data_IF_443418265629
#
_entry.id   IF_443418265629
#
_cell.length_a   1.000
_cell.length_b   1.000
_cell.length_c   1.000
_cell.angle_alpha   90.00
_cell.angle_beta   90.00
_cell.angle_gamma   90.00
#
_symmetry.space_group_name_H-M   'P 1'
#
loop_
_entity.id
_entity.type
_entity.pdbx_description
1 polymer ?
#
# COMPACT_ATOMS: atom_id res chain seq x y z
N UNK A 1 -1.58 -5.43 -16.00
CA UNK A 1 -1.61 -5.09 -14.71
C UNK A 1 -2.83 -4.09 -14.51
N UNK A 2 -3.64 -4.48 -14.36
CA UNK A 2 -4.97 -3.11 -15.11
C UNK A 2 -5.73 -2.25 -13.90
N UNK A 3 -4.99 -2.56 -12.62
CA UNK A 3 -5.78 -2.20 -11.22
C UNK A 3 -4.24 -1.37 -10.80
N UNK A 4 -3.33 -1.72 -10.71
CA UNK A 4 -2.45 -1.86 -9.37
C UNK A 4 -2.86 -1.78 -7.96
N UNK A 5 -3.79 -3.02 -8.20
CA UNK A 5 -4.01 -3.63 -6.52
C UNK A 5 -3.60 -4.97 -6.55
N UNK A 6 -2.85 -4.75 -5.24
CA UNK A 6 -2.21 -6.45 -4.60
C UNK A 6 -3.62 -6.94 -4.16
N UNK A 7 -3.59 -8.56 -4.39
CA UNK A 7 -4.80 -9.58 -3.76
C UNK A 7 -4.11 -10.62 -3.55
N UNK A 8 -4.07 -11.20 -2.21
CA UNK A 8 -4.03 -12.41 -1.51
C UNK A 8 -4.79 -13.34 -1.31
N UNK A 9 -5.25 -14.27 -1.65
CA UNK A 9 -6.40 -15.08 -1.65
C UNK A 9 -5.51 -16.25 -0.79
N UNK A 10 -6.40 -17.20 0.27
CA UNK A 10 -6.10 -18.24 0.80
C UNK A 10 -7.05 -18.91 1.55
N UNK A 11 -6.92 -20.23 1.59
CA UNK A 11 -8.33 -20.99 2.38
C UNK A 11 -7.44 -21.05 3.79
N UNK A 12 -8.21 -21.44 4.35
CA UNK A 12 -7.79 -21.82 6.05
C UNK A 12 -9.43 -22.57 6.47
N UNK A 13 -8.86 -24.04 7.37
CA UNK A 13 -9.68 -24.77 7.67
C UNK A 13 -11.42 -24.62 6.89
N UNK A 14 -11.03 -24.86 5.56
CA UNK A 14 -12.08 -24.79 4.60
C UNK A 14 -13.01 -23.49 4.53
N UNK A 15 -12.58 -22.62 5.13
CA UNK A 15 -12.72 -21.07 4.82
C UNK A 15 -12.11 -20.22 3.90
N UNK A 16 -12.69 -19.36 3.14
CA UNK A 16 -11.53 -18.18 2.30
C UNK A 16 -11.16 -17.21 2.77
N UNK A 17 -10.29 -16.57 2.74
CA UNK A 17 -9.59 -15.37 2.97
C UNK A 17 -9.03 -14.30 1.87
N UNK A 18 -9.37 -13.50 2.08
CA UNK A 18 -9.03 -12.10 0.80
C UNK A 18 -8.08 -11.05 1.31
N UNK A 19 -7.35 -10.81 1.16
CA UNK A 19 -6.50 -9.17 1.08
C UNK A 19 -6.90 -8.29 -0.48
N UNK A 20 -7.19 -7.93 0.17
CA UNK A 20 -7.21 -6.77 -1.31
C UNK A 20 -6.30 -4.67 -0.89
N UNK A 21 -5.35 -4.79 -1.39
CA UNK A 21 -4.67 -3.29 -1.47
C UNK A 21 -3.88 -2.81 -2.45
N UNK A 22 -4.19 -1.18 -1.83
CA UNK A 22 -3.94 -0.40 -3.12
C UNK A 22 -3.59 0.85 -2.17
N UNK A 23 -2.66 2.12 -2.69
CA UNK A 23 -2.38 3.45 -2.29
C UNK A 23 -3.57 4.64 -3.10
N UNK A 24 -4.74 5.02 -2.49
CA UNK A 24 -5.22 6.26 -3.10
C UNK A 24 -4.62 7.25 -2.96
N UNK A 25 -4.20 7.91 -3.98
CA UNK A 25 -3.37 9.10 -4.74
C UNK A 25 -4.20 10.29 -4.19
N UNK A 26 -5.74 10.03 -5.11
CA UNK A 26 -6.54 11.17 -4.75
C UNK A 26 -7.37 11.51 -3.63
N UNK A 27 -7.01 10.18 -2.39
CA UNK A 27 -7.90 10.49 -0.92
C UNK A 27 -6.52 10.60 0.08
N UNK A 28 -5.47 10.74 -0.35
CA UNK A 28 -4.20 10.66 0.18
C UNK A 28 -3.70 9.16 1.38
N UNK A 29 -4.22 8.25 1.13
CA UNK A 29 -4.35 7.16 2.00
C UNK A 29 -4.43 5.88 1.29
N UNK A 30 -3.04 4.61 2.21
CA UNK A 30 -3.44 3.25 1.84
C UNK A 30 -4.27 2.64 2.39
N UNK A 31 -4.77 1.60 1.83
CA UNK A 31 -6.41 0.90 2.09
C UNK A 31 -6.04 -0.51 1.63
N UNK A 32 -6.38 -1.13 3.26
CA UNK A 32 -6.53 -2.78 3.19
C UNK A 32 -7.50 -2.87 3.70
N UNK A 33 -8.18 -3.96 2.83
CA UNK A 33 -9.69 -4.76 2.93
C UNK A 33 -8.96 -6.10 2.92
N UNK A 34 -9.94 -6.27 4.38
CA UNK A 34 -10.10 -7.98 4.27
C UNK A 34 -11.12 -8.50 4.30
N UNK A 35 -11.16 -9.89 4.25
CA UNK A 35 -13.05 -10.40 4.23
C UNK A 35 -12.38 -12.09 4.18
N UNK A 36 -13.10 -12.49 4.90
CA UNK A 36 -13.64 -14.09 4.94
C UNK A 36 -15.20 -14.75 5.02
N UNK A 37 -15.35 -15.77 4.47
CA UNK A 37 -16.58 -16.64 4.53
C UNK A 37 -16.24 -17.20 5.90
N UNK A 38 -15.61 -17.37 6.42
CA UNK A 38 -14.84 -18.27 7.77
C UNK A 38 -16.33 -18.22 9.12
N UNK A 39 -17.25 -18.76 9.44
CA UNK A 39 -18.11 -18.43 10.87
C UNK A 39 -18.13 -17.85 11.40
N UNK A 40 -16.96 -17.71 12.11
CA UNK A 40 -16.11 -17.05 13.80
C UNK A 40 -15.74 -15.62 12.72
N UNK A 41 -16.10 -15.61 12.05
CA UNK A 41 -14.85 -14.01 11.11
C UNK A 41 -13.56 -14.34 11.60
N UNK A 42 -13.11 -12.93 10.92
CA UNK A 42 -11.49 -12.39 11.24
C UNK A 42 -11.62 -12.19 12.34
N UNK A 43 -10.35 -12.43 13.15
CA UNK A 43 -9.81 -11.57 14.75
C UNK A 43 -8.89 -11.78 14.08
N UNK A 44 -7.94 -10.41 14.57
CA UNK A 44 -6.27 -9.42 14.64
C UNK A 44 -6.61 -8.44 15.61
N UNK A 45 -4.89 -8.46 15.51
CA UNK A 45 -3.87 -7.37 15.86
C UNK A 45 -4.21 -6.39 14.95
N UNK A 46 -3.67 -5.43 15.04
CA UNK A 46 -3.27 -4.40 14.37
C UNK A 46 -2.52 -3.39 15.24
N UNK A 47 -0.88 -3.25 14.73
CA UNK A 47 0.09 -2.38 15.42
C UNK A 47 0.89 -1.62 14.82
N UNK A 48 1.31 -0.67 14.35
CA UNK A 48 2.43 0.09 13.64
C UNK A 48 3.77 -0.25 14.72
N UNK A 49 4.10 -0.63 13.64
CA UNK A 49 6.06 -0.17 14.24
C UNK A 49 6.88 0.33 13.04
N UNK A 50 7.84 1.06 13.92
CA UNK A 50 8.89 1.85 13.06
C UNK A 50 10.26 0.84 13.81
N UNK A 51 10.36 0.21 14.76
CA UNK A 51 11.61 -0.59 15.05
C UNK A 51 12.84 0.93 15.68
N UNK A 52 12.36 2.17 16.23
CA UNK A 52 13.17 3.07 16.45
C UNK A 52 12.45 4.20 17.22
N UNK A 53 12.44 3.92 17.94
CA UNK A 53 11.87 5.60 19.30
C UNK A 53 10.49 6.05 18.67
N UNK A 54 9.57 5.24 18.85
CA UNK A 54 8.75 5.85 18.60
C UNK A 54 7.54 6.22 20.05
N UNK A 55 6.90 7.17 19.73
CA UNK A 55 6.00 7.62 20.64
C UNK A 55 4.33 7.26 20.29
N UNK A 56 3.55 6.56 20.59
CA UNK A 56 2.74 5.52 20.39
C UNK A 56 1.34 5.07 21.12
N UNK A 57 0.30 5.48 20.21
CA UNK A 57 -0.77 5.29 21.25
C UNK A 57 -1.94 5.38 20.10
N UNK A 58 -3.27 5.59 20.68
CA UNK A 58 -4.73 5.66 20.33
C UNK A 58 -5.41 6.65 20.29
N UNK A 59 -5.69 7.25 19.65
CA UNK A 59 -7.51 8.41 19.38
C UNK A 59 -8.24 8.31 20.13
N UNK A 60 -8.93 7.22 18.91
CA UNK A 60 -10.43 6.89 19.75
C UNK A 60 -10.06 5.24 19.75
N UNK A 61 -11.51 4.42 19.60
CA UNK A 61 -11.21 3.14 19.18
C UNK A 61 -11.12 2.21 18.52
N UNK A 62 -10.97 2.92 17.23
CA UNK A 62 -10.74 2.96 15.96
C UNK A 62 -9.19 2.94 15.05
N UNK A 63 -8.82 4.09 15.60
CA UNK A 63 -7.47 4.90 15.99
C UNK A 63 -5.56 4.57 16.28
N UNK A 64 -5.60 3.69 15.85
CA UNK A 64 -3.89 3.82 16.42
C UNK A 64 -2.63 4.71 15.78
N UNK A 65 -1.88 5.34 16.32
CA UNK A 65 -0.79 6.15 15.74
C UNK A 65 0.30 6.00 15.99
N UNK A 66 1.78 6.40 15.60
CA UNK A 66 2.70 7.04 15.82
C UNK A 66 3.37 7.68 14.90
N UNK A 67 3.69 8.99 16.85
CA UNK A 67 4.88 9.69 16.57
C UNK A 67 6.32 9.31 16.26
N UNK A 68 6.77 10.35 16.20
CA UNK A 68 8.68 11.10 16.20
C UNK A 68 9.49 11.83 15.17
N UNK A 69 10.66 11.88 15.70
CA UNK A 69 11.37 12.91 15.41
C UNK A 69 12.44 12.32 14.82
N UNK A 70 13.37 12.61 13.25
CA UNK A 70 14.32 12.12 12.91
C UNK A 70 15.03 13.44 12.36
N UNK A 71 16.26 13.84 13.22
CA UNK A 71 17.13 15.39 12.80
C UNK A 71 16.40 16.22 12.65
N UNK A 72 14.96 16.40 13.13
CA UNK A 72 14.55 17.73 13.68
C UNK A 72 13.44 17.72 12.09
N UNK A 73 13.45 16.34 11.95
CA UNK A 73 11.74 16.38 10.73
C UNK A 73 11.12 15.22 11.83
N UNK A 74 9.82 15.99 11.86
CA UNK A 74 9.03 15.13 13.14
C UNK A 74 7.75 14.23 11.86
N UNK A 75 7.42 13.44 12.42
CA UNK A 75 6.85 12.65 11.48
C UNK A 75 5.53 11.87 11.83
N UNK A 76 4.15 12.06 11.36
CA UNK A 76 3.27 10.93 12.52
C UNK A 76 2.69 10.07 11.18
N UNK A 77 2.17 8.86 11.83
CA UNK A 77 1.57 7.89 11.01
C UNK A 77 0.29 6.76 11.48
N UNK A 78 -0.92 7.05 11.53
CA UNK A 78 -1.87 6.20 11.77
C UNK A 78 -2.71 5.52 11.05
N UNK A 79 -3.61 4.67 11.86
CA UNK A 79 -4.00 3.51 11.24
C UNK A 79 -5.66 3.67 11.90
N UNK A 80 -6.68 3.32 10.36
CA UNK A 80 -8.29 4.09 11.36
C UNK A 80 -8.58 2.25 10.33
N UNK A 81 -9.31 1.47 11.96
CA UNK A 81 -10.29 0.33 10.78
C UNK A 81 -11.71 1.47 10.56
N UNK A 82 -11.62 1.94 9.54
CA UNK A 82 -13.07 2.40 8.75
C UNK A 82 -14.32 1.69 8.84
N UNK A 83 -13.62 0.54 8.16
CA UNK A 83 -15.24 -0.07 8.23
C UNK A 83 -15.00 -1.62 8.27
N UNK A 84 -15.97 -2.23 9.65
CA UNK A 84 -16.32 -3.54 9.65
C UNK A 84 -17.00 -4.52 9.40
N UNK A 85 -17.47 -5.46 9.22
CA UNK A 85 -18.80 -6.65 9.39
C UNK A 85 -19.15 -7.19 9.88
N UNK A 86 -19.83 -7.21 11.24
CA UNK A 86 -20.08 -7.53 12.28
C UNK A 86 -18.88 -7.71 13.44
N UNK A 87 -18.91 -8.32 14.42
CA UNK A 87 -17.49 -8.35 15.14
C UNK A 87 -17.68 -7.13 16.32
N UNK A 88 -16.62 -7.01 17.04
CA UNK A 88 -16.33 -5.76 17.74
C UNK A 88 -15.05 -5.49 17.73
N UNK A 89 -14.67 -4.37 17.73
CA UNK A 89 -13.59 -3.22 17.64
C UNK A 89 -13.20 -2.52 19.14
N UNK A 90 -11.57 -2.91 19.81
CA UNK A 90 -11.21 -1.85 20.68
C UNK A 90 -9.99 -1.50 20.77
N UNK A 91 -9.26 -0.13 21.01
CA UNK A 91 -7.86 -0.40 21.25
C UNK A 91 -7.64 -0.59 22.48
N UNK A 92 -6.15 -1.25 22.50
CA UNK A 92 -5.69 -1.37 24.12
C UNK A 92 -4.23 -0.74 23.97
N UNK A 93 -4.09 0.52 24.41
CA UNK A 93 -2.74 0.87 24.38
C UNK A 93 -2.23 1.24 22.78
N UNK A 94 -1.54 1.03 22.30
CA UNK A 94 -1.06 1.40 21.12
C UNK A 94 -1.67 0.16 20.16
N UNK A 95 -2.29 -0.83 19.87
CA UNK A 95 -3.03 -1.85 19.17
C UNK A 95 -4.40 -2.28 18.79
N UNK A 96 -4.79 -1.99 18.00
CA UNK A 96 -6.44 -2.53 17.35
C UNK A 96 -6.80 -3.81 17.73
N UNK A 97 -7.20 -4.01 18.50
CA UNK A 97 -8.10 -5.46 18.05
C UNK A 97 -9.71 -5.74 17.14
N UNK A 98 -9.81 -6.54 16.53
CA UNK A 98 -10.80 -6.72 15.57
C UNK A 98 -10.79 -8.27 16.11
N UNK A 99 -12.29 -8.64 16.55
CA UNK A 99 -12.88 -9.79 16.77
C UNK A 99 -13.88 -10.50 16.05
N UNK A 100 -14.20 -11.08 15.37
CA UNK A 100 -15.19 -12.09 14.68
C UNK A 100 -16.10 -11.18 13.45
N UNK A 101 -15.35 -10.30 12.93
CA UNK A 101 -16.12 -9.05 11.64
C UNK A 101 -15.99 -10.22 10.33
N UNK A 102 -16.91 -10.20 9.50
CA UNK A 102 -16.97 -10.80 8.13
C UNK A 102 -15.87 -10.01 6.84
N UNK A 103 -16.07 -8.58 7.56
CA UNK A 103 -15.11 -7.69 6.57
C UNK A 103 -14.20 -6.61 7.38
N UNK A 104 -13.66 -6.23 7.18
CA UNK A 104 -12.90 -5.31 7.76
C UNK A 104 -12.11 -4.12 6.44
N UNK A 105 -12.13 -3.02 6.49
CA UNK A 105 -11.02 -1.69 6.28
C UNK A 105 -10.28 -1.24 6.63
N UNK A 106 -8.89 -1.15 6.57
CA UNK A 106 -8.23 -0.87 7.62
C UNK A 106 -7.41 0.35 6.39
N UNK A 107 -7.33 1.91 6.32
CA UNK A 107 -6.58 2.92 6.43
C UNK A 107 -5.28 3.57 6.77
N UNK A 108 -4.47 3.85 6.27
CA UNK A 108 -3.25 3.81 6.90
C UNK A 108 -3.04 5.58 5.99
N UNK A 109 -2.32 6.78 6.77
CA UNK A 109 -2.33 8.01 6.24
C UNK A 109 -0.71 7.89 6.93
N UNK A 110 0.23 8.60 6.66
CA UNK A 110 1.65 9.17 7.09
C UNK A 110 1.90 10.71 6.16
N UNK A 111 2.51 11.41 7.34
CA UNK A 111 2.90 12.97 7.27
C UNK A 111 4.45 13.01 8.20
N UNK A 112 4.95 14.28 7.91
CA UNK A 112 5.86 14.74 7.85
C UNK A 112 6.29 16.46 8.04
N UNK A 113 6.42 16.81 8.84
CA UNK A 113 6.77 18.30 9.64
C UNK A 113 7.65 19.18 7.77
N UNK A 114 8.07 18.18 7.19
CA UNK A 114 8.60 19.09 5.55
C UNK A 114 6.98 19.75 4.64
N UNK A 115 5.59 19.13 5.14
CA UNK A 115 4.90 19.34 4.62
C UNK A 115 3.91 19.58 5.39
N UNK A 116 3.25 19.24 6.48
CA UNK A 116 2.60 19.62 7.64
C UNK A 116 2.90 20.05 8.90
N UNK A 117 2.74 21.40 9.20
CA UNK A 117 3.26 21.64 10.56
C UNK A 117 2.73 21.11 12.04
N UNK A 118 1.51 20.20 11.77
CA UNK A 118 0.82 19.21 12.71
C UNK A 118 0.79 17.74 12.19
N UNK A 119 1.77 16.75 11.81
CA UNK A 119 1.60 15.92 11.23
C UNK A 119 0.41 14.93 11.38
N UNK A 120 0.43 15.10 13.20
CA UNK A 120 -0.33 13.90 13.65
C UNK A 120 -1.91 14.34 13.72
N UNK A 121 -2.23 15.57 13.49
CA UNK A 121 -3.93 15.94 13.22
C UNK A 121 -3.93 16.04 11.35
N UNK A 122 -2.93 16.41 10.79
CA UNK A 122 -3.06 16.49 9.16
C UNK A 122 -3.38 14.58 8.71
N UNK A 123 -2.64 13.69 9.60
CA UNK A 123 -3.35 12.39 8.93
C UNK A 123 -4.31 11.81 9.69
N UNK A 124 -4.72 12.24 10.61
CA UNK A 124 -6.12 11.97 11.66
C UNK A 124 -7.20 12.85 10.25
N UNK A 125 -7.00 13.87 10.17
CA UNK A 125 -8.33 14.52 9.23
C UNK A 125 -8.28 13.96 7.75
N UNK A 126 -7.32 13.42 7.19
CA UNK A 126 -7.06 12.87 6.14
C UNK A 126 -7.75 10.99 6.59
N UNK A 127 -7.65 10.67 7.22
CA UNK A 127 -8.18 8.94 7.83
C UNK A 127 -9.47 9.70 7.94
N UNK A 128 -10.11 10.51 8.54
CA UNK A 128 -11.35 10.51 9.03
C UNK A 128 -12.13 10.80 7.46
N UNK A 129 -12.07 11.65 6.42
CA UNK A 129 -12.38 12.18 5.78
C UNK A 129 -12.59 11.33 4.71
N UNK A 130 -11.27 10.08 4.36
CA UNK A 130 -11.50 9.05 3.58
C UNK A 130 -12.22 7.68 3.94
N UNK A 131 -12.50 7.74 5.55
CA UNK A 131 -13.35 6.94 5.86
C UNK A 131 -14.76 7.26 5.92
N UNK A 132 -14.73 8.30 5.46
CA UNK A 132 -16.23 8.66 4.92
C UNK A 132 -16.70 8.59 3.53
N UNK A 133 -15.86 8.48 2.86
CA UNK A 133 -15.85 7.77 1.65
C UNK A 133 -16.81 6.52 1.57
N UNK A 134 -16.18 5.22 2.32
CA UNK A 134 -16.06 3.91 2.65
C UNK A 134 -15.25 3.71 1.06
N UNK A 135 -15.24 1.90 1.59
CA UNK A 135 -14.20 1.46 0.79
C UNK A 135 -14.47 1.18 -0.97
N UNK A 136 -15.49 1.17 -1.05
CA UNK A 136 -16.03 1.18 -2.41
C UNK A 136 -15.93 2.10 -3.14
N UNK A 137 -16.24 3.36 -2.64
CA UNK A 137 -15.54 4.71 -3.22
C UNK A 137 -14.54 5.20 -3.49
N UNK A 138 -13.43 4.70 -2.18
CA UNK A 138 -12.05 4.76 -2.30
C UNK A 138 -11.36 4.05 -3.62
N UNK A 139 -12.04 3.16 -3.65
CA UNK A 139 -11.57 1.68 -4.73
C UNK A 139 -12.02 2.52 -6.24
N UNK A 140 -13.43 2.93 -6.32
CA UNK A 140 -13.47 3.50 -7.93
C UNK A 140 -12.31 4.62 -8.20
N UNK A 141 -12.36 6.00 -7.28
CA UNK A 141 -11.49 7.00 -7.32
C UNK A 141 -10.16 6.35 -7.59
N UNK A 142 -8.91 5.63 -7.13
CA UNK A 142 -8.53 4.81 -7.21
C UNK A 142 -7.92 4.29 -8.13
N UNK A 143 -9.34 3.23 -9.02
CA UNK A 143 -8.97 2.73 -10.45
C UNK A 143 -9.34 3.66 -11.36
N UNK A 144 -9.76 4.57 -11.25
CA UNK A 144 -10.22 5.78 -12.06
C UNK A 144 -8.64 6.88 -12.39
N UNK A 145 -8.06 6.86 -11.20
CA UNK A 145 -6.66 7.62 -11.14
C UNK A 145 -5.57 6.72 -11.89
N UNK A 146 -5.92 5.85 -11.99
CA UNK A 146 -4.46 4.34 -12.32
C UNK A 146 -5.05 4.48 -13.64
N UNK A 147 -5.52 3.85 -14.01
CA UNK A 147 -6.37 3.62 -15.10
C UNK A 147 -6.05 4.62 -16.58
N UNK A 148 -6.36 5.72 -16.12
CA UNK A 148 -6.14 7.33 -16.68
C UNK A 148 -4.86 7.42 -17.34
N UNK A 149 -3.85 7.20 -16.37
CA UNK A 149 -2.02 6.99 -16.95
C UNK A 149 -1.69 5.73 -17.46
N UNK A 150 -2.47 4.44 -16.91
CA UNK A 150 -1.68 3.49 -17.09
C UNK A 150 -2.10 2.66 -18.99
N UNK A 151 -3.58 3.39 -19.24
CA UNK A 151 -4.10 3.35 -20.75
C UNK A 151 -3.24 4.34 -21.75
N UNK A 152 -2.72 4.54 -21.28
CA UNK A 152 -2.16 6.13 -22.23
C UNK A 152 -1.01 5.20 -23.10
N UNK A 153 -0.79 4.24 -22.92
CA UNK A 153 -0.02 3.23 -23.60
C UNK A 153 -0.20 1.93 -23.10
N UNK A 154 -0.01 0.86 -24.21
CA UNK A 154 -0.15 -0.33 -24.56
C UNK A 154 1.13 -0.84 -25.08
N UNK A 155 1.94 -1.97 -24.71
CA UNK A 155 3.14 -2.72 -25.66
C UNK A 155 2.31 -4.11 -25.33
N UNK A 156 1.88 -4.75 -26.39
CA UNK A 156 1.61 -5.87 -26.69
C UNK A 156 2.13 -6.92 -27.57
N UNK A 157 3.18 -8.21 -27.22
CA UNK A 157 4.26 -8.92 -27.53
C UNK A 157 3.38 -10.51 -27.56
N UNK A 158 3.72 -11.12 -28.52
CA UNK A 158 3.88 -12.36 -28.60
C UNK A 158 3.44 -13.21 -27.07
N UNK A 159 1.90 -14.04 -26.94
CA UNK A 159 1.62 -14.34 -25.51
C UNK A 159 1.66 -16.27 -25.57
N UNK A 160 1.89 -16.72 -24.09
CA UNK A 160 1.61 -17.90 -24.08
C UNK A 160 1.00 -18.22 -22.78
N UNK A 161 -0.61 -18.85 -23.18
CA UNK A 161 -1.08 -18.89 -21.71
C UNK A 161 -0.53 -19.95 -20.89
N UNK A 162 0.45 -21.05 -21.40
CA UNK A 162 1.12 -22.05 -20.12
C UNK A 162 2.20 -20.86 -19.28
N UNK A 163 2.55 -19.65 -19.91
CA UNK A 163 3.78 -19.03 -19.35
C UNK A 163 3.06 -18.11 -19.13
N UNK A 164 1.78 -17.82 -18.99
CA UNK A 164 1.26 -16.45 -17.89
C UNK A 164 0.38 -17.11 -17.06
N UNK A 165 0.12 -19.02 -16.68
CA UNK A 165 0.34 -19.40 -15.81
C UNK A 165 1.18 -19.59 -14.53
N UNK A 166 2.13 -19.78 -14.96
CA UNK A 166 3.15 -19.22 -13.42
C UNK A 166 3.42 -18.23 -13.70
N UNK A 167 3.89 -18.31 -11.83
CA UNK A 167 4.30 -17.35 -11.46
C UNK A 167 5.63 -16.73 -11.74
N UNK A 168 5.45 -15.19 -11.78
CA UNK A 168 6.32 -14.50 -12.11
C UNK A 168 7.57 -14.55 -12.03
N UNK A 169 7.99 -15.32 -10.81
CA UNK A 169 9.62 -15.99 -10.44
C UNK A 169 10.02 -17.24 -11.01
N UNK A 170 9.05 -17.49 -11.46
CA UNK A 170 9.76 -19.26 -12.13
C UNK A 170 9.51 -18.61 -13.71
N UNK A 171 9.05 -17.82 -14.23
CA UNK A 171 8.62 -17.31 -15.58
C UNK A 171 10.65 -16.21 -15.65
N UNK A 172 10.66 -15.48 -14.37
CA UNK A 172 11.84 -14.86 -14.74
C UNK A 172 12.94 -15.84 -14.76
N UNK A 173 13.07 -16.98 -14.17
CA UNK A 173 13.80 -17.96 -14.23
C UNK A 173 14.11 -19.05 -15.77
N UNK A 174 12.92 -19.29 -16.13
CA UNK A 174 13.09 -19.64 -17.50
C UNK A 174 14.00 -18.53 -18.16
N UNK A 175 12.52 -17.32 -18.19
CA UNK A 175 13.49 -16.70 -19.36
C UNK A 175 15.11 -16.11 -19.55
N UNK A 176 15.81 -16.77 -18.50
CA UNK A 176 17.85 -17.10 -18.44
C UNK A 176 17.76 -17.95 -19.71
N UNK A 177 17.19 -19.17 -19.82
CA UNK A 177 17.07 -20.04 -20.93
C UNK A 177 16.42 -19.88 -22.31
N UNK A 178 14.97 -19.24 -22.28
CA UNK A 178 14.15 -19.62 -23.72
C UNK A 178 13.49 -18.07 -23.63
N UNK A 179 13.28 -17.49 -24.64
CA UNK A 179 12.70 -16.39 -25.00
C UNK A 179 10.98 -16.35 -24.08
N UNK A 180 10.46 -15.27 -23.27
CA UNK A 180 9.34 -14.77 -23.01
C UNK A 180 8.82 -13.36 -23.09
N UNK A 181 8.48 -13.39 -24.86
CA UNK A 181 7.96 -11.76 -25.16
C UNK A 181 6.88 -11.29 -24.25
N UNK A 182 5.94 -11.67 -23.64
CA UNK A 182 4.84 -11.81 -22.83
C UNK A 182 5.56 -11.24 -21.84
N UNK A 183 6.50 -11.48 -21.33
CA UNK A 183 7.39 -11.32 -19.73
C UNK A 183 8.38 -9.54 -20.13
N UNK A 184 8.49 -9.57 -21.31
CA UNK A 184 9.10 -8.39 -21.81
C UNK A 184 7.93 -6.80 -21.62
N UNK A 185 7.02 -7.51 -22.11
CA UNK A 185 5.81 -6.34 -22.61
C UNK A 185 5.36 -6.36 -20.77
N UNK A 186 5.29 -7.35 -19.71
CA UNK A 186 4.97 -7.29 -18.31
C UNK A 186 6.11 -6.20 -17.41
N UNK A 187 7.25 -6.06 -17.68
CA UNK A 187 8.61 -5.35 -17.31
C UNK A 187 8.29 -3.99 -18.12
N UNK A 188 8.43 -3.52 -19.22
CA UNK A 188 7.84 -2.41 -19.55
C UNK A 188 6.90 -1.94 -18.71
N UNK A 189 5.47 -2.94 -18.77
CA UNK A 189 4.23 -1.82 -18.43
C UNK A 189 4.88 -1.70 -16.58
N UNK A 190 5.37 -2.44 -16.42
CA UNK A 190 6.06 -2.18 -14.80
C UNK A 190 7.10 -1.51 -14.14
N UNK A 191 7.78 -1.12 -15.04
CA UNK A 191 8.44 0.31 -15.20
C UNK A 191 7.59 1.64 -15.01
N UNK A 192 6.75 1.51 -16.31
CA UNK A 192 5.92 2.67 -16.42
C UNK A 192 4.94 2.39 -15.08
N UNK A 193 4.64 1.28 -14.21
CA UNK A 193 3.48 1.59 -12.72
C UNK A 193 4.51 1.71 -11.59
N UNK A 194 6.35 1.63 -12.00
CA UNK A 194 6.89 2.54 -11.04
C UNK A 194 7.32 3.46 -10.87
N UNK A 195 6.99 4.36 -11.85
CA UNK A 195 7.53 5.51 -11.58
C UNK A 195 6.21 6.45 -11.52
N UNK A 196 4.96 5.72 -12.21
CA UNK A 196 3.96 6.50 -12.11
C UNK A 196 3.25 6.44 -9.59
N UNK A 197 3.99 5.10 -9.60
CA UNK A 197 3.41 4.72 -8.00
C UNK A 197 4.43 5.73 -7.23
N UNK A 198 5.54 5.98 -7.74
CA UNK A 198 6.31 6.31 -6.68
C UNK A 198 6.56 8.32 -6.77
N UNK A 199 6.43 8.65 -8.48
CA UNK A 199 6.79 10.14 -8.50
C UNK A 199 5.86 10.69 -9.14
N UNK A 200 4.18 10.86 -8.25
CA UNK A 200 2.94 11.83 -8.69
C UNK A 200 3.56 13.59 -8.53
N UNK A 201 2.54 14.60 -9.65
CA UNK A 201 3.03 15.91 -9.13
C UNK A 201 2.69 15.96 -8.25
N UNK A 202 3.39 17.55 -7.50
CA UNK A 202 3.65 17.66 -6.23
C UNK A 202 4.29 16.40 -5.12
N UNK A 203 4.46 15.32 -5.70
CA UNK A 203 5.23 14.48 -4.63
C UNK A 203 6.67 15.25 -4.70
N UNK A 204 7.77 14.38 -4.08
CA UNK A 204 9.14 14.54 -4.90
C UNK A 204 9.58 13.32 -5.87
N UNK A 205 10.72 13.82 -6.40
CA UNK A 205 10.95 12.80 -7.85
C UNK A 205 11.64 11.12 -7.11
N UNK A 206 11.24 10.44 -7.69
CA UNK A 206 11.53 9.15 -7.48
C UNK A 206 13.28 9.25 -7.01
N UNK A 207 13.62 8.60 -6.23
CA UNK A 207 15.35 8.51 -5.69
C UNK A 207 15.63 6.95 -6.25
N UNK A 208 16.40 6.65 -5.62
CA UNK A 208 17.65 5.35 -6.35
C UNK A 208 16.70 4.03 -5.78
N UNK A 209 15.49 4.07 -5.05
CA UNK A 209 15.00 2.75 -4.64
C UNK A 209 12.98 3.50 -5.03
N UNK A 210 13.40 4.43 -5.64
CA UNK A 210 11.56 5.37 -5.91
C UNK A 210 11.34 6.09 -4.88
N UNK A 211 10.74 4.86 -3.75
CA UNK A 211 10.06 5.24 -2.64
C UNK A 211 9.95 4.34 -1.63
N UNK A 212 10.44 2.98 -2.12
CA UNK A 212 10.37 1.98 -1.04
C UNK A 212 11.91 1.58 -0.49
N UNK A 213 11.86 1.58 0.56
CA UNK A 213 13.22 1.79 1.48
C UNK A 213 12.46 0.94 3.18
N UNK A 214 13.12 0.04 3.22
CA UNK A 214 13.12 -0.51 4.78
C UNK A 214 14.01 -0.32 5.69
N UNK A 215 15.11 -0.34 5.30
CA UNK A 215 16.75 0.46 5.72
C UNK A 215 16.42 1.71 6.03
N UNK A 216 17.13 1.86 7.98
CA UNK A 216 17.67 3.03 7.87
C UNK A 216 19.13 3.66 7.62
N UNK A 217 19.82 2.58 6.75
CA UNK A 217 21.23 3.09 6.28
C UNK A 217 20.93 2.08 4.82
N UNK A 218 20.31 2.66 3.96
CA UNK A 218 19.90 2.07 3.03
C UNK A 218 21.14 2.29 1.83
N UNK A 219 21.78 1.39 1.06
CA UNK A 219 22.84 1.62 0.04
C UNK A 219 22.66 2.89 -0.61
N UNK A 220 24.22 3.72 -0.84
CA UNK A 220 23.76 4.87 -1.25
C UNK A 220 23.07 6.12 -0.95
N UNK A 221 22.89 6.06 0.53
CA UNK A 221 21.45 6.46 1.06
C UNK A 221 20.32 6.54 0.86
N UNK A 222 19.89 5.83 -0.37
CA UNK A 222 18.88 5.60 -1.49
C UNK A 222 18.44 7.31 -1.88
N UNK A 223 19.83 8.20 -2.08
CA UNK A 223 19.72 9.42 -2.70
C UNK A 223 19.18 9.85 -3.93
N UNK A 224 19.41 11.74 -4.17
CA UNK A 224 19.57 11.25 -5.77
C UNK A 224 20.95 11.44 -5.87
N UNK A 225 21.58 9.96 -7.11
CA UNK A 225 22.68 10.22 -7.64
C UNK A 225 22.59 10.80 -9.23
N UNK A 226 23.29 11.86 -9.58
CA UNK A 226 23.07 12.62 -10.53
C UNK A 226 23.70 12.94 -11.55
N UNK A 227 24.42 11.22 -11.79
CA UNK A 227 25.70 11.48 -13.09
C UNK A 227 25.14 10.39 -13.70
N UNK A 228 24.11 9.74 -13.58
CA UNK A 228 23.14 8.42 -14.43
C UNK A 228 21.64 8.32 -13.66
N UNK A 229 21.57 8.01 -12.50
CA UNK A 229 20.85 7.02 -12.00
C UNK A 229 19.54 8.00 -11.53
N UNK A 230 19.72 9.17 -11.61
CA UNK A 230 18.10 10.28 -11.49
C UNK A 230 17.70 10.71 -12.75
N UNK A 231 18.15 10.34 -13.70
CA UNK A 231 18.35 10.60 -15.32
C UNK A 231 17.50 10.08 -15.96
N UNK A 232 18.10 8.38 -15.70
CA UNK A 232 17.28 7.14 -15.88
C UNK A 232 16.04 6.53 -16.16
#
# INVERSE_FOLDING_TARGET
>A
MDAGTLYVRFTVGGAHYAREAFVSYPDGVFVLRLTTDAPQGLSLRCRLDRKRREETGHLDDATIYFTGDSDGIGFAAAVRLAEHDGGTVRAVGDTLLLRGAKSATFLLAAATTYREAEPLQAVTACLVAAAKRGYMVLKERYTEDICKNFHACCLTLATDPSLEALPTDERLRRAAAQPDPGLDALYFQYGRWLLFAASRPGSLPANLQGVWNDSFFPPWDSKYTININTEM
#
